data_IF_889165401589
#
_entry.id   IF_889165401589
#
_cell.length_a   1.000
_cell.length_b   1.000
_cell.length_c   1.000
_cell.angle_alpha   90.00
_cell.angle_beta   90.00
_cell.angle_gamma   90.00
#
_symmetry.space_group_name_H-M   'P 1'
#
loop_
_entity.id
_entity.type
_entity.pdbx_description
1 polymer ?
#
# COMPACT_ATOMS: atom_id res chain seq x y z
N UNK A 1 23.46 -9.94 18.85
CA UNK A 1 22.46 -10.38 17.74
C UNK A 1 22.65 -9.62 16.28
N UNK A 2 23.58 -9.71 15.63
CA UNK A 2 23.87 -9.26 14.46
C UNK A 2 22.67 -9.79 13.17
N UNK A 3 21.68 -8.14 13.43
CA UNK A 3 20.61 -8.23 12.91
C UNK A 3 20.91 -8.60 11.03
N UNK A 4 20.63 -9.35 10.54
CA UNK A 4 20.78 -9.56 8.98
C UNK A 4 20.08 -8.86 8.58
N UNK A 5 20.67 -7.99 7.65
CA UNK A 5 19.52 -7.32 7.32
C UNK A 5 18.36 -8.08 6.10
N UNK A 6 16.87 -7.72 5.91
CA UNK A 6 16.51 -8.18 5.45
C UNK A 6 16.53 -7.88 3.92
N UNK A 7 16.45 -8.72 2.81
CA UNK A 7 16.12 -8.47 1.55
C UNK A 7 15.55 -7.44 1.03
N UNK A 8 16.50 -6.60 0.47
CA UNK A 8 15.53 -5.78 -0.20
C UNK A 8 15.70 -5.81 -1.77
N UNK A 9 14.43 -5.45 -2.71
CA UNK A 9 14.20 -5.64 -3.51
C UNK A 9 14.82 -4.40 -4.44
N UNK A 10 15.61 -4.62 -5.35
CA UNK A 10 16.50 -3.58 -6.30
C UNK A 10 15.51 -3.93 -7.52
N UNK A 11 15.66 -2.40 -8.38
CA UNK A 11 14.63 -2.79 -9.68
C UNK A 11 15.11 -3.33 -11.21
N UNK A 12 16.67 -4.12 -10.13
CA UNK A 12 16.84 -5.65 -11.45
C UNK A 12 16.00 -6.75 -11.07
N UNK A 13 15.71 -6.89 -9.66
CA UNK A 13 15.02 -7.74 -9.44
C UNK A 13 13.90 -7.86 -9.54
N UNK A 14 12.77 -6.67 -10.15
CA UNK A 14 11.48 -6.54 -10.58
C UNK A 14 11.50 -6.35 -11.88
N UNK A 15 12.01 -6.31 -12.57
CA UNK A 15 11.80 -5.67 -14.42
C UNK A 15 11.45 -6.64 -14.66
N UNK A 16 10.13 -5.93 -15.32
CA UNK A 16 9.13 -6.70 -15.90
C UNK A 16 9.55 -7.55 -17.41
N UNK A 17 10.20 -7.32 -17.73
CA UNK A 17 11.07 -8.09 -18.49
C UNK A 17 11.15 -9.58 -18.39
N UNK A 18 11.52 -9.95 -17.16
CA UNK A 18 11.84 -11.45 -16.47
C UNK A 18 10.32 -11.84 -16.01
N UNK A 19 9.09 -11.36 -16.27
CA UNK A 19 8.11 -11.98 -15.48
C UNK A 19 6.91 -12.56 -16.51
N UNK A 20 6.75 -13.90 -15.72
CA UNK A 20 5.90 -14.45 -17.33
C UNK A 20 4.67 -14.32 -18.63
N UNK A 21 4.00 -12.82 -17.11
CA UNK A 21 3.07 -12.30 -17.91
C UNK A 21 3.89 -11.20 -19.11
N UNK A 22 5.34 -11.26 -18.72
CA UNK A 22 5.39 -10.38 -20.20
C UNK A 22 5.55 -10.93 -21.62
N UNK A 23 4.71 -10.43 -22.36
CA UNK A 23 4.62 -10.97 -23.62
C UNK A 23 4.67 -10.12 -24.79
N UNK A 24 4.81 -10.36 -25.97
CA UNK A 24 5.36 -8.82 -27.61
C UNK A 24 5.76 -7.47 -26.89
N UNK A 25 6.73 -7.77 -25.80
CA UNK A 25 7.24 -6.50 -24.88
C UNK A 25 6.30 -5.42 -24.41
N UNK A 26 5.29 -6.10 -23.55
CA UNK A 26 4.24 -5.41 -22.93
C UNK A 26 4.10 -6.21 -21.61
N UNK A 27 3.52 -5.60 -20.58
CA UNK A 27 3.05 -6.65 -19.47
C UNK A 27 1.88 -6.78 -19.78
N UNK A 28 1.09 -8.79 -19.85
CA UNK A 28 -0.47 -8.82 -20.10
C UNK A 28 -1.40 -9.04 -18.77
N UNK A 29 -0.59 -8.60 -17.70
CA UNK A 29 -1.30 -8.73 -16.14
C UNK A 29 -2.09 -7.71 -16.25
N UNK A 30 -3.66 -8.04 -15.93
CA UNK A 30 -4.58 -7.12 -15.83
C UNK A 30 -4.19 -6.03 -14.08
N UNK A 31 -3.70 -6.68 -13.00
CA UNK A 31 -2.87 -6.03 -12.28
C UNK A 31 -1.58 -6.72 -11.79
N UNK A 32 -0.42 -6.26 -11.58
CA UNK A 32 0.62 -6.70 -11.52
C UNK A 32 0.71 -7.32 -10.14
N UNK A 33 0.90 -8.84 -9.92
CA UNK A 33 1.31 -9.53 -8.81
C UNK A 33 2.44 -9.22 -7.86
N UNK A 34 3.03 -8.33 -8.47
CA UNK A 34 4.90 -7.86 -7.60
C UNK A 34 4.30 -6.70 -7.64
N UNK A 35 3.20 -6.14 -7.17
CA UNK A 35 3.28 -4.27 -7.21
C UNK A 35 4.19 -3.90 -5.82
N UNK A 36 3.48 -4.86 -4.96
CA UNK A 36 4.30 -4.50 -3.91
C UNK A 36 6.01 -4.31 -3.20
N UNK A 37 6.79 -5.88 -4.18
CA UNK A 37 8.36 -5.79 -4.43
C UNK A 37 8.45 -4.60 -5.41
N UNK A 38 7.83 -4.39 -6.69
CA UNK A 38 7.81 -2.75 -7.14
C UNK A 38 8.17 -1.94 -6.38
N UNK A 39 7.01 -1.35 -5.67
CA UNK A 39 6.90 0.05 -5.19
C UNK A 39 8.10 -0.48 -3.88
N UNK A 40 8.51 -1.14 -2.90
CA UNK A 40 10.08 -1.42 -2.54
C UNK A 40 10.94 -1.15 -3.40
N UNK A 41 11.16 -1.74 -4.06
CA UNK A 41 12.19 -1.41 -5.03
C UNK A 41 12.24 0.29 -5.79
N UNK A 42 11.24 0.89 -5.57
CA UNK A 42 11.29 2.12 -6.06
C UNK A 42 10.94 2.58 -7.41
N UNK A 43 10.37 1.10 -8.65
CA UNK A 43 10.12 1.31 -9.26
C UNK A 43 9.14 1.94 -9.94
N UNK A 44 7.75 1.73 -9.11
CA UNK A 44 6.56 2.20 -8.92
C UNK A 44 6.26 3.71 -8.02
N UNK A 45 5.75 4.35 -8.95
CA UNK A 45 5.00 5.55 -8.13
C UNK A 45 4.36 5.05 -7.38
N UNK A 46 3.82 5.97 -6.58
CA UNK A 46 2.10 6.28 -5.61
C UNK A 46 1.37 6.21 -6.25
N UNK A 47 1.37 7.37 -7.24
CA UNK A 47 0.57 7.74 -8.40
C UNK A 47 -0.07 6.47 -8.99
N UNK A 48 1.16 5.56 -9.80
CA UNK A 48 1.11 4.41 -10.61
C UNK A 48 0.25 3.04 -9.76
N UNK A 49 0.70 3.12 -8.65
CA UNK A 49 0.27 2.21 -7.51
C UNK A 49 -1.41 2.20 -7.29
N UNK A 50 -1.81 3.37 -7.34
CA UNK A 50 -3.10 3.84 -7.25
C UNK A 50 -3.51 4.00 -7.97
N UNK A 51 -3.27 3.84 -9.48
CA UNK A 51 -3.79 3.79 -10.71
C UNK A 51 -3.96 2.09 -11.03
N UNK A 52 -2.65 1.22 -11.03
CA UNK A 52 -3.00 -0.03 -11.04
C UNK A 52 -4.25 -0.95 -10.33
N UNK A 53 -4.47 -0.42 -9.09
CA UNK A 53 -5.06 -1.01 -7.58
C UNK A 53 -6.81 -0.28 -8.11
N UNK A 54 -7.04 0.81 -8.89
CA UNK A 54 -7.99 1.89 -8.89
C UNK A 54 -8.54 1.80 -10.07
N UNK A 55 -7.88 1.52 -11.06
CA UNK A 55 -7.70 2.10 -12.16
C UNK A 55 -9.40 1.72 -13.15
N UNK A 56 -9.95 0.36 -12.69
CA UNK A 56 -11.04 -0.11 -13.16
C UNK A 56 -12.49 0.78 -12.44
N UNK A 57 -12.59 1.68 -11.70
CA UNK A 57 -13.15 2.21 -10.78
C UNK A 57 -13.64 3.51 -12.04
N UNK A 58 -15.25 3.89 -12.33
CA UNK A 58 -15.74 4.66 -13.05
C UNK A 58 -16.33 5.73 -12.47
N UNK A 59 -16.05 5.97 -10.93
CA UNK A 59 -17.12 6.80 -10.06
C UNK A 59 -16.38 7.87 -10.41
N UNK A 60 -16.18 9.12 -11.08
CA UNK A 60 -15.63 10.13 -10.83
C UNK A 60 -15.14 10.80 -9.55
N UNK A 61 -16.07 10.87 -8.53
CA UNK A 61 -15.95 11.46 -7.29
C UNK A 61 -14.99 11.01 -6.84
N UNK A 62 -14.76 9.40 -6.68
CA UNK A 62 -14.04 8.51 -5.98
C UNK A 62 -12.54 8.52 -7.07
N UNK A 63 -12.75 9.31 -8.10
CA UNK A 63 -11.17 9.44 -9.10
C UNK A 63 -10.75 10.32 -8.40
N UNK A 64 -12.00 11.83 -8.22
CA UNK A 64 -11.45 12.77 -8.07
C UNK A 64 -10.44 12.84 -6.66
N UNK A 65 -10.99 12.47 -5.68
CA UNK A 65 -10.75 11.81 -4.59
C UNK A 65 -9.38 11.14 -4.28
N UNK A 66 -8.72 10.24 -5.17
CA UNK A 66 -7.73 9.79 -5.63
C UNK A 66 -6.60 10.48 -5.56
N UNK A 67 -7.44 11.41 -6.84
CA UNK A 67 -6.37 12.09 -7.44
C UNK A 67 -5.71 13.77 -6.63
N UNK A 68 -6.56 14.16 -5.51
CA UNK A 68 -6.44 14.70 -4.45
C UNK A 68 -4.98 14.40 -3.26
N UNK A 69 -5.46 12.82 -3.23
CA UNK A 69 -4.60 11.95 -2.12
C UNK A 69 -3.00 11.55 -2.63
N UNK A 70 -3.02 11.50 -4.08
CA UNK A 70 -1.97 11.33 -4.57
C UNK A 70 -1.36 12.16 -4.70
N UNK A 71 -1.51 13.52 -5.02
CA UNK A 71 -0.77 15.09 -5.15
C UNK A 71 -0.16 15.34 -3.48
N UNK A 72 -1.20 14.41 -2.35
CA UNK A 72 -1.02 15.49 -1.36
C UNK A 72 -0.25 14.16 -0.59
N UNK A 73 0.14 12.93 -1.19
CA UNK A 73 1.13 11.92 -0.93
C UNK A 73 2.55 12.44 0.27
N UNK A 74 2.66 12.83 0.63
CA UNK A 74 4.21 13.12 1.55
C UNK A 74 4.94 11.99 1.89
N UNK A 75 4.76 10.66 1.78
CA UNK A 75 5.33 9.01 1.69
C UNK A 75 5.02 8.83 3.32
N UNK A 76 3.90 9.18 3.71
CA UNK A 76 3.46 8.40 4.69
C UNK A 76 1.57 8.51 4.65
N UNK A 77 1.47 7.32 4.75
CA UNK A 77 -0.12 7.03 4.89
C UNK A 77 -0.79 7.24 6.03
N UNK A 78 0.50 7.45 7.11
CA UNK A 78 -0.44 7.51 8.48
C UNK A 78 -0.45 9.28 8.52
N UNK A 79 -0.81 10.04 9.04
CA UNK A 79 -1.35 11.85 8.81
C UNK A 79 -0.19 12.16 10.18
N UNK A 80 -0.28 11.18 11.30
CA UNK A 80 1.15 11.56 12.01
C UNK A 80 1.72 10.06 12.92
N UNK A 81 2.45 10.49 13.35
CA UNK A 81 3.55 9.29 14.54
C UNK A 81 2.28 8.74 15.51
N UNK A 82 1.77 9.34 15.87
CA UNK A 82 0.75 8.84 17.40
C UNK A 82 -0.60 7.83 16.51
N UNK A 83 -0.90 8.36 15.57
CA UNK A 83 -1.99 8.22 14.61
C UNK A 83 -1.94 6.37 14.54
N UNK A 84 -0.25 6.48 14.09
CA UNK A 84 0.96 4.99 13.24
C UNK A 84 0.76 4.09 14.24
N UNK A 85 1.33 4.73 15.42
CA UNK A 85 1.35 3.89 17.17
C UNK A 85 0.49 3.42 17.69
N UNK A 86 -1.04 3.83 17.52
CA UNK A 86 -2.13 3.84 18.07
C UNK A 86 -2.64 2.52 17.20
N UNK A 87 -2.86 2.97 16.15
CA UNK A 87 -3.03 1.85 14.92
C UNK A 87 -2.60 0.51 14.93
N UNK A 88 -1.00 0.79 14.95
CA UNK A 88 -0.14 -0.46 15.26
C UNK A 88 -0.48 -1.06 16.61
N UNK A 89 -0.90 -0.65 17.55
CA UNK A 89 -1.24 -1.13 18.92
C UNK A 89 -2.37 -2.03 18.95
N UNK A 90 -3.57 -1.19 18.06
CA UNK A 90 -5.05 -2.04 18.20
C UNK A 90 -4.56 -3.24 17.43
N UNK A 91 -3.72 -3.14 16.50
CA UNK A 91 -3.72 -4.19 15.61
C UNK A 91 -3.04 -5.32 15.70
N UNK A 92 -2.30 -5.38 17.23
CA UNK A 92 -1.80 -6.11 17.64
C UNK A 92 -2.31 -7.11 18.63
N UNK A 93 -3.69 -6.28 19.24
CA UNK A 93 -5.02 -6.79 20.24
C UNK A 93 -5.55 -7.68 19.64
N UNK A 94 -5.67 -7.79 18.30
CA UNK A 94 -6.75 -7.97 17.87
C UNK A 94 -6.68 -9.50 16.90
N UNK A 95 -4.69 -9.73 16.80
CA UNK A 95 -4.26 -10.97 16.48
C UNK A 95 -4.16 -10.73 14.74
N UNK A 96 -3.36 -12.08 13.76
CA UNK A 96 -2.79 -11.33 12.77
C UNK A 96 -4.44 -11.43 11.43
N UNK A 97 -5.70 -12.06 11.89
CA UNK A 97 -6.47 -11.69 11.04
C UNK A 97 -7.04 -10.57 10.86
N UNK A 98 -7.22 -9.58 11.30
CA UNK A 98 -7.51 -8.49 11.18
C UNK A 98 -6.89 -7.33 10.21
N UNK A 99 -5.35 -8.15 9.82
CA UNK A 99 -4.98 -7.29 8.91
C UNK A 99 -5.28 -7.94 7.48
N UNK A 100 -6.55 -8.98 7.08
CA UNK A 100 -6.84 -9.59 6.04
C UNK A 100 -8.32 -8.98 6.05
N UNK A 101 -8.44 -8.29 6.47
CA UNK A 101 -10.15 -7.91 6.34
C UNK A 101 -9.92 -6.07 6.22
N UNK A 102 -9.85 -5.88 5.14
CA UNK A 102 -9.88 -4.81 4.79
C UNK A 102 -11.08 -3.72 5.78
N UNK A 103 -12.15 -4.14 5.56
CA UNK A 103 -13.30 -3.23 6.45
C UNK A 103 -12.76 -3.45 7.79
N UNK A 104 -12.15 -4.24 8.76
CA UNK A 104 -11.71 -4.33 9.78
C UNK A 104 -10.84 -3.58 10.28
N UNK A 105 -9.31 -3.63 8.86
CA UNK A 105 -8.57 -2.44 8.95
C UNK A 105 -8.95 -1.62 9.26
N UNK A 106 -9.99 -0.77 8.18
CA UNK A 106 -10.53 0.61 7.79
C UNK A 106 -10.71 0.92 9.43
N UNK A 107 -11.72 0.25 10.38
CA UNK A 107 -12.25 0.55 11.32
C UNK A 107 -11.04 0.79 12.42
N UNK A 108 -10.18 0.37 12.36
CA UNK A 108 -8.96 -0.20 13.46
C UNK A 108 -8.01 1.30 13.09
N UNK A 109 -7.83 1.92 11.81
CA UNK A 109 -7.45 2.84 11.00
C UNK A 109 -7.78 4.37 11.90
N UNK A 110 -9.57 4.15 11.21
CA UNK A 110 -10.10 5.48 11.99
C UNK A 110 -10.42 5.66 13.32
N UNK A 111 -9.97 4.32 14.65
CA UNK A 111 -10.50 3.99 15.52
C UNK A 111 -9.05 4.93 16.31
N UNK A 112 -7.70 4.72 15.64
CA UNK A 112 -6.36 5.24 15.57
C UNK A 112 -6.11 6.88 15.70
N UNK A 113 -7.19 7.44 14.77
CA UNK A 113 -7.12 8.43 14.64
C UNK A 113 -7.98 9.52 15.56
N UNK A 114 -9.06 8.56 16.73
CA UNK A 114 -9.44 8.93 17.93
C UNK A 114 -8.13 8.93 19.00
N UNK A 115 -8.13 9.87 20.10
CA UNK A 115 -7.53 10.13 20.92
C UNK A 115 -8.83 9.40 21.97
N UNK A 116 -9.67 10.26 21.89
CA UNK A 116 -10.81 9.45 22.61
C UNK A 116 -11.54 8.43 22.95
N UNK A 117 -11.42 7.38 21.78
CA UNK A 117 -11.66 6.29 21.57
C UNK A 117 -10.75 4.95 22.52
N UNK A 118 -9.47 6.01 23.01
CA UNK A 118 -8.52 4.77 22.98
C UNK A 118 -8.44 5.09 24.52
N UNK A 119 -9.67 5.07 25.54
CA UNK A 119 -9.61 5.37 26.49
C UNK A 119 -10.29 4.22 27.60
#
# INVERSE_FOLDING_TARGET
>A
MEVKPSYHYKPADVACEYCVEWQHRQCQATGCPWLAERIEAGVVSYASAVRELFGGVADEAFIARLGLLVLHFHGSFWPDREHEFNTRLLLRSVGYGAWRDPRFFAVLYLFGSNRVLLK
#
